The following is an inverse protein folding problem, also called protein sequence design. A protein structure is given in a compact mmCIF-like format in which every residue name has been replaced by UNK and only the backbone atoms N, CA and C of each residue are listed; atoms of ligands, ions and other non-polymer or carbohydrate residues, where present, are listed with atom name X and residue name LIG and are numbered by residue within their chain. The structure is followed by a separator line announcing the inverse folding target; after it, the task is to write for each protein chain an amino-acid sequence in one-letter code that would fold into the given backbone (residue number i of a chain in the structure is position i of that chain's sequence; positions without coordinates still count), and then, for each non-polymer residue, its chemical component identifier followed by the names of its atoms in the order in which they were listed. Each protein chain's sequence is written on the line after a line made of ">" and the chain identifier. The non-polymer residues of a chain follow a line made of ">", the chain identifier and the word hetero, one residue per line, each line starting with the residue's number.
data_IF_943403718538
#
_entry.id   IF_943403718538
#
_cell.length_a   1.000
_cell.length_b   1.000
_cell.length_c   1.000
_cell.angle_alpha   90.00
_cell.angle_beta   90.00
_cell.angle_gamma   90.00
#
_symmetry.space_group_name_H-M   'P 1'
#
loop_
_entity.id
_entity.type
_entity.pdbx_description
1 polymer ?
#
# COMPACT_ATOMS: atom_id res chain seq x y z
N UNK A 1 -25.27 -3.74 2.10
CA UNK A 1 -24.25 -2.91 2.09
C UNK A 1 -22.79 -3.56 2.85
N UNK A 2 -22.74 -3.75 4.42
CA UNK A 2 -21.56 -4.15 4.14
C UNK A 2 -21.05 -5.42 4.15
N UNK A 3 -21.58 -6.18 3.92
CA UNK A 3 -21.30 -8.49 3.55
C UNK A 3 -20.41 -7.95 2.05
N UNK A 4 -21.16 -7.18 0.91
CA UNK A 4 -20.51 -7.09 -0.14
C UNK A 4 -19.33 -6.17 -0.15
N UNK A 5 -18.98 -4.79 1.28
CA UNK A 5 -17.70 -4.50 1.04
C UNK A 5 -16.99 -5.52 1.60
N UNK A 6 -17.58 -6.30 2.74
CA UNK A 6 -16.39 -7.06 2.92
C UNK A 6 -15.61 -8.33 1.85
N UNK A 7 -16.41 -8.90 1.58
CA UNK A 7 -16.13 -10.09 0.21
C UNK A 7 -15.50 -9.21 -0.74
N UNK A 8 -15.65 -7.88 -1.06
CA UNK A 8 -14.69 -6.93 -1.90
C UNK A 8 -13.28 -6.53 -1.87
N UNK A 9 -13.49 -6.52 0.21
CA UNK A 9 -11.80 -5.67 0.23
C UNK A 9 -10.99 -7.33 0.83
N UNK A 10 -11.87 -8.65 0.92
CA UNK A 10 -11.05 -9.57 1.07
C UNK A 10 -10.09 -10.35 -0.24
N UNK A 11 -11.02 -9.77 -1.21
CA UNK A 11 -10.84 -10.09 -2.50
C UNK A 11 -9.18 -9.23 -2.55
N UNK A 12 -9.60 -7.98 -2.79
CA UNK A 12 -8.45 -7.02 -3.21
C UNK A 12 -7.67 -7.39 -1.86
N UNK A 13 -7.28 -7.68 -0.37
CA UNK A 13 -6.19 -7.71 0.36
C UNK A 13 -5.71 -8.99 -0.04
N UNK A 14 -6.46 -9.88 -0.53
CA UNK A 14 -5.48 -11.20 -0.73
C UNK A 14 -4.75 -10.99 -2.20
N UNK A 15 -5.18 -10.35 -2.96
CA UNK A 15 -4.46 -10.20 -4.02
C UNK A 15 -2.93 -9.14 -4.22
N UNK A 16 -3.32 -8.47 -3.42
CA UNK A 16 -2.38 -7.36 -2.96
C UNK A 16 -1.21 -8.08 -2.06
N UNK A 17 -1.81 -9.20 -1.16
CA UNK A 17 -0.83 -9.64 -0.24
C UNK A 17 0.12 -11.22 -0.79
N UNK A 18 -0.90 -11.62 -2.02
CA UNK A 18 -0.08 -12.61 -3.21
C UNK A 18 0.81 -11.91 -3.62
N UNK A 19 0.74 -10.41 -4.40
CA UNK A 19 1.36 -9.67 -5.38
C UNK A 19 3.03 -9.46 -4.61
N UNK A 20 2.53 -9.14 -3.16
CA UNK A 20 3.82 -8.96 -2.59
C UNK A 20 4.56 -10.36 -2.28
N UNK A 21 4.13 -11.53 -2.05
CA UNK A 21 4.89 -13.14 -1.86
C UNK A 21 5.16 -13.16 -3.00
N UNK A 22 4.62 -12.81 -4.45
CA UNK A 22 5.19 -12.88 -5.46
C UNK A 22 6.84 -12.47 -5.70
N UNK A 23 6.45 -11.61 -5.30
CA UNK A 23 8.30 -10.22 -5.39
C UNK A 23 9.07 -10.56 -4.58
N UNK A 24 9.12 -12.06 -3.81
CA UNK A 24 9.30 -12.45 -2.01
C UNK A 24 9.69 -11.53 -1.20
N UNK A 25 8.29 -10.63 -1.19
CA UNK A 25 8.71 -9.74 0.39
C UNK A 25 7.74 -10.63 1.30
N UNK A 26 7.56 -11.38 1.06
CA UNK A 26 7.10 -12.17 2.34
C UNK A 26 7.87 -13.69 3.50
N UNK A 27 7.71 -13.66 4.63
CA UNK A 27 7.87 -15.53 4.72
C UNK A 27 7.29 -16.18 4.07
N UNK A 28 8.01 -17.27 4.22
CA UNK A 28 7.25 -18.37 3.62
C UNK A 28 6.36 -17.90 2.20
N UNK A 29 7.23 -17.08 1.40
CA UNK A 29 6.81 -16.53 -0.13
C UNK A 29 6.53 -17.98 -0.90
N UNK A 30 7.05 -19.08 -0.80
CA UNK A 30 6.85 -20.39 -1.95
C UNK A 30 5.37 -20.87 -1.45
N UNK A 31 4.90 -20.23 -0.41
CA UNK A 31 3.56 -21.38 -0.25
C UNK A 31 2.25 -20.12 -0.55
N UNK A 32 2.64 -18.53 -0.18
CA UNK A 32 1.85 -17.35 -0.27
C UNK A 32 1.87 -17.51 -1.88
N UNK A 33 2.57 -17.54 -2.79
CA UNK A 33 2.58 -17.00 -4.52
C UNK A 33 2.16 -18.38 -4.76
N UNK A 34 1.53 -19.38 -4.22
CA UNK A 34 0.93 -20.24 -5.23
C UNK A 34 -0.71 -19.90 -5.01
N UNK A 35 -1.13 -20.14 -6.49
CA UNK A 35 -2.26 -19.69 -7.36
C UNK A 35 -2.61 -21.22 -7.42
N UNK A 36 -3.98 -21.54 -7.27
CA UNK A 36 -4.57 -22.88 -7.51
C UNK A 36 -5.07 -22.79 -8.84
N UNK A 37 -4.64 -24.11 -9.55
CA UNK A 37 -4.76 -23.80 -11.08
C UNK A 37 -6.41 -23.90 -11.24
N UNK A 38 -7.22 -24.56 -10.11
CA UNK A 38 -8.47 -24.47 -11.04
C UNK A 38 -9.57 -23.53 -10.33
N UNK A 39 -9.13 -22.70 -9.64
CA UNK A 39 -10.18 -21.53 -9.41
C UNK A 39 -9.12 -20.47 -9.59
N UNK A 40 -8.17 -20.18 -10.05
CA UNK A 40 -7.29 -19.26 -10.46
C UNK A 40 -7.09 -17.83 -9.19
N UNK A 41 -7.20 -18.32 -7.94
CA UNK A 41 -6.96 -17.71 -6.57
C UNK A 41 -6.11 -18.17 -5.60
N UNK A 42 -5.71 -16.77 -5.51
CA UNK A 42 -4.54 -17.73 -4.43
C UNK A 42 -5.01 -17.59 -2.64
N UNK A 43 -5.47 -19.22 -2.88
CA UNK A 43 -6.44 -19.38 -1.46
C UNK A 43 -5.38 -19.52 -0.38
N UNK A 44 -4.25 -20.04 -0.59
CA UNK A 44 -3.24 -19.86 0.90
C UNK A 44 -3.08 -18.03 1.32
N UNK A 45 -3.18 -17.11 0.48
CA UNK A 45 -3.34 -15.85 0.80
C UNK A 45 -4.79 -15.19 1.46
N UNK A 46 -5.87 -15.68 0.72
CA UNK A 46 -7.28 -15.32 1.77
C UNK A 46 -7.16 -16.12 2.77
N UNK A 47 -6.58 -17.18 3.14
CA UNK A 47 -7.31 -17.98 4.27
C UNK A 47 -6.18 -17.04 5.27
N UNK A 48 -5.08 -16.80 5.13
CA UNK A 48 -4.00 -15.92 5.97
C UNK A 48 -4.63 -14.80 6.43
N UNK A 49 -5.04 -13.74 5.20
CA UNK A 49 -5.59 -12.69 5.36
C UNK A 49 -7.09 -12.75 6.12
N UNK A 50 -7.73 -13.84 6.03
CA UNK A 50 -9.12 -13.84 6.71
C UNK A 50 -9.03 -14.59 7.76
N UNK A 51 -8.18 -15.46 8.27
CA UNK A 51 -7.63 -15.85 9.59
C UNK A 51 -7.55 -14.82 10.48
N UNK A 52 -6.31 -13.66 9.68
CA UNK A 52 -5.61 -12.91 10.73
C UNK A 52 -6.47 -11.50 10.67
N UNK A 53 -7.76 -11.16 9.93
CA UNK A 53 -8.50 -10.50 10.45
C UNK A 53 -10.06 -10.85 11.51
N UNK A 54 -9.83 -12.11 11.41
CA UNK A 54 -10.83 -12.92 12.50
C UNK A 54 -10.00 -12.63 13.88
N UNK A 55 -8.48 -12.57 14.17
CA UNK A 55 -8.22 -12.71 15.21
C UNK A 55 -7.88 -11.08 15.61
N UNK A 56 -8.10 -10.40 14.83
CA UNK A 56 -8.07 -8.65 15.38
C UNK A 56 -9.28 -8.15 15.52
N UNK A 57 -10.35 -8.77 14.88
CA UNK A 57 -11.95 -8.94 15.79
C UNK A 57 -12.24 -9.44 16.95
N UNK A 58 -11.32 -10.48 17.21
CA UNK A 58 -11.31 -10.95 18.82
C UNK A 58 -10.83 -10.36 19.60
N UNK A 59 -9.88 -9.16 19.26
CA UNK A 59 -9.66 -8.38 19.90
C UNK A 59 -10.83 -7.50 20.70
N UNK A 60 -11.48 -7.14 20.16
CA UNK A 60 -12.86 -6.13 20.57
C UNK A 60 -13.29 -6.80 21.88
N UNK A 61 -13.05 -8.23 22.13
CA UNK A 61 -13.88 -8.79 23.21
C UNK A 61 -12.97 -8.58 24.71
N UNK A 62 -11.35 -7.89 24.38
CA UNK A 62 -10.59 -7.52 25.60
C UNK A 62 -10.81 -6.50 25.59
N UNK A 63 -10.44 -5.38 24.89
CA UNK A 63 -10.48 -4.01 25.10
C UNK A 63 -11.00 -3.27 24.14
N UNK A 64 -12.28 -2.39 23.51
CA UNK A 64 -12.84 -1.51 23.40
C UNK A 64 -11.82 -0.56 22.76
N UNK A 65 -10.51 -0.06 23.79
CA UNK A 65 -9.45 0.79 23.60
C UNK A 65 -8.75 0.25 22.48
N UNK A 66 -8.08 -1.05 22.96
CA UNK A 66 -7.03 -1.52 21.48
C UNK A 66 -7.39 -1.54 20.36
N UNK A 67 -8.98 -1.93 20.24
CA UNK A 67 -9.52 -2.46 18.91
C UNK A 67 -9.57 -0.61 18.06
N UNK A 68 -10.13 -0.06 18.73
CA UNK A 68 -9.66 1.73 18.46
C UNK A 68 -8.98 1.99 17.79
N UNK A 69 -7.53 1.70 18.70
CA UNK A 69 -6.06 2.26 18.30
C UNK A 69 -5.76 1.16 17.16
N UNK A 70 -6.13 0.03 17.12
CA UNK A 70 -5.92 -0.91 15.61
C UNK A 70 -6.62 0.15 14.58
N UNK A 71 -7.89 0.44 14.30
CA UNK A 71 -8.38 0.87 13.28
C UNK A 71 -7.68 2.35 13.11
N UNK A 72 -7.76 2.87 14.39
CA UNK A 72 -6.46 4.10 13.65
C UNK A 72 -5.56 4.04 12.95
N UNK A 73 -4.74 2.96 13.42
CA UNK A 73 -3.06 2.50 12.29
C UNK A 73 -3.87 2.23 11.20
N UNK A 74 -4.28 1.43 10.67
CA UNK A 74 -5.25 1.15 9.41
C UNK A 74 -5.43 2.63 8.69
N UNK A 75 -6.37 3.35 9.41
CA UNK A 75 -6.25 4.57 8.99
C UNK A 75 -4.98 5.45 8.28
N UNK A 76 -4.32 5.71 9.37
CA UNK A 76 -3.10 5.98 9.19
C UNK A 76 -2.61 5.80 8.24
N UNK A 77 -2.27 4.47 8.07
CA UNK A 77 -1.12 3.37 7.32
C UNK A 77 -1.96 3.87 5.87
N UNK A 78 -3.07 3.92 5.67
CA UNK A 78 -3.72 3.81 4.21
C UNK A 78 -3.75 5.77 3.87
N UNK A 79 -3.32 6.27 4.82
CA UNK A 79 -3.45 8.17 4.54
C UNK A 79 -1.02 8.25 4.30
N UNK A 80 -0.64 7.01 4.43
CA UNK A 80 0.55 7.31 4.57
C UNK A 80 1.08 6.69 3.15
N UNK A 81 0.26 5.81 2.60
CA UNK A 81 0.68 5.05 1.56
C UNK A 81 0.07 5.91 0.40
N UNK A 82 -0.97 6.48 0.41
CA UNK A 82 -1.39 8.13 -0.47
C UNK A 82 -0.13 8.85 -0.13
N UNK A 83 0.01 9.37 0.48
CA UNK A 83 1.28 10.16 0.98
C UNK A 83 2.03 9.91 -0.04
N UNK A 84 3.03 8.43 0.54
CA UNK A 84 3.44 7.80 -0.60
C UNK A 84 3.63 8.09 -1.97
N UNK A 85 2.77 7.77 -2.28
CA UNK A 85 2.66 7.50 -4.61
C UNK A 85 2.13 9.09 -4.14
N UNK A 86 1.45 9.88 -3.78
CA UNK A 86 1.13 11.07 -4.22
C UNK A 86 2.67 12.04 -4.26
N UNK A 87 3.72 12.16 -3.45
CA UNK A 87 4.97 12.61 -3.49
C UNK A 87 5.99 11.95 -4.45
N UNK A 88 5.72 10.74 -4.61
CA UNK A 88 6.58 10.33 -5.70
C UNK A 88 6.25 10.94 -6.95
N UNK A 89 4.46 10.79 -7.13
CA UNK A 89 4.14 11.09 -8.64
C UNK A 89 4.41 12.74 -8.42
N UNK A 90 4.32 13.83 -7.51
CA UNK A 90 5.22 15.21 -7.78
C UNK A 90 6.27 15.30 -7.70
N UNK A 91 7.63 14.57 -6.88
CA UNK A 91 8.58 14.52 -7.73
C UNK A 91 8.98 14.53 -8.87
N UNK A 92 8.42 13.15 -9.54
CA UNK A 92 8.45 12.54 -11.11
C UNK A 92 8.17 14.12 -11.98
N UNK A 93 6.87 15.03 -11.59
CA UNK A 93 6.24 16.04 -12.41
C UNK A 93 7.29 17.27 -12.32
N UNK A 94 7.60 17.59 -11.06
CA UNK A 94 8.61 18.39 -11.47
C UNK A 94 9.86 18.29 -11.59
N UNK A 95 10.79 16.78 -11.54
CA UNK A 95 11.96 16.80 -12.19
C UNK A 95 11.97 16.58 -13.50
N UNK A 96 10.73 16.45 -14.33
CA UNK A 96 10.46 16.07 -15.66
C UNK A 96 11.07 14.60 -16.46
N UNK A 97 10.75 13.89 -15.26
CA UNK A 97 10.56 12.14 -15.17
C UNK A 97 9.60 11.66 -16.62
N UNK A 98 8.59 12.38 -17.40
CA UNK A 98 7.45 12.10 -17.62
C UNK A 98 7.88 12.62 -19.23
N UNK A 99 7.72 11.73 -20.59
CA UNK A 99 7.33 12.06 -21.44
C UNK A 99 5.95 11.84 -21.95
N UNK A 100 5.44 12.66 -23.25
CA UNK A 100 4.50 12.44 -23.66
C UNK A 100 4.68 11.05 -24.66
N UNK A 101 3.52 10.02 -24.28
CA UNK A 101 3.42 8.74 -25.24
C UNK A 101 3.00 9.43 -26.66
N UNK A 102 4.38 9.01 -27.73
CA UNK A 102 4.18 9.33 -28.65
C UNK A 102 2.72 8.34 -29.59
N UNK A 103 2.00 8.77 -30.47
CA UNK A 103 0.31 8.56 -30.60
C UNK A 103 0.66 7.28 -31.92
N UNK A 104 1.80 7.15 -32.38
CA UNK A 104 1.85 5.75 -33.24
C UNK A 104 2.90 4.83 -32.72
N UNK A 105 3.22 4.66 -31.31
CA UNK A 105 3.22 3.56 -30.71
C UNK A 105 2.08 3.05 -29.65
N UNK A 106 1.13 1.78 -30.33
CA UNK A 106 0.62 1.20 -29.56
C UNK A 106 1.41 -0.05 -28.82
N UNK A 107 1.37 -0.35 -27.61
CA UNK A 107 0.27 0.32 -26.38
C UNK A 107 1.49 1.18 -25.74
N UNK A 108 0.73 2.10 -25.05
CA UNK A 108 1.28 2.80 -23.78
C UNK A 108 1.15 1.77 -22.74
N UNK A 109 1.92 0.57 -23.10
CA UNK A 109 2.49 -0.19 -22.00
C UNK A 109 4.04 0.47 -21.58
N UNK A 110 4.14 1.09 -20.20
CA UNK A 110 5.09 1.96 -20.12
C UNK A 110 6.08 0.66 -20.17
N UNK A 111 7.06 0.27 -21.35
CA UNK A 111 8.32 -0.55 -21.49
C UNK A 111 8.91 -1.03 -19.88
N UNK A 112 8.51 -1.98 -19.33
CA UNK A 112 8.85 -1.88 -18.20
C UNK A 112 10.15 -2.92 -18.17
N UNK A 113 10.90 -3.25 -19.20
CA UNK A 113 11.89 -3.76 -19.00
C UNK A 113 13.01 -3.08 -18.65
N UNK A 114 13.89 -4.05 -17.93
CA UNK A 114 14.71 -3.35 -16.55
C UNK A 114 16.53 -2.59 -17.39
N UNK A 115 15.75 -1.29 -18.03
CA UNK A 115 17.35 -0.84 -18.96
C UNK A 115 16.83 0.56 -17.71
N UNK A 116 18.85 1.51 -18.28
CA UNK A 116 18.62 2.71 -17.10
C UNK A 116 18.26 3.43 -17.51
N UNK A 117 17.08 3.74 -18.51
CA UNK A 117 16.69 5.08 -19.00
C UNK A 117 15.14 5.13 -19.26
N UNK A 118 14.12 4.41 -18.50
CA UNK A 118 13.31 4.52 -18.80
C UNK A 118 12.16 5.50 -18.29
N UNK A 119 11.90 6.23 -19.41
CA UNK A 119 10.71 7.47 -19.02
C UNK A 119 9.36 7.29 -19.06
N UNK A 120 8.93 7.35 -17.78
CA UNK A 120 7.07 7.06 -17.18
C UNK A 120 6.55 7.61 -18.76
N UNK A 121 5.59 7.07 -19.23
CA UNK A 121 4.18 7.49 -20.35
C UNK A 121 3.42 7.90 -19.59
N UNK A 122 2.76 9.06 -19.60
CA UNK A 122 1.69 9.11 -19.22
C UNK A 122 0.08 8.28 -19.58
N UNK A 123 -0.34 7.61 -18.49
CA UNK A 123 -2.21 7.13 -19.04
C UNK A 123 -2.92 7.91 -20.13
N UNK A 124 -3.49 7.59 -21.26
CA UNK A 124 -4.48 8.52 -21.72
C UNK A 124 -5.31 9.51 -21.00
N UNK A 125 -5.40 9.41 -19.31
CA UNK A 125 -6.20 9.92 -18.49
C UNK A 125 -5.08 10.75 -17.78
N UNK A 126 -4.77 12.28 -18.11
CA UNK A 126 -3.63 12.79 -17.19
C UNK A 126 -4.23 14.34 -16.75
N UNK A 127 -3.81 14.70 -15.48
CA UNK A 127 -4.46 16.38 -15.72
C UNK A 127 -2.42 17.08 -16.62
N UNK A 128 -2.74 17.82 -17.59
CA UNK A 128 -1.51 18.57 -17.85
C UNK A 128 -1.35 19.47 -17.26
N UNK A 129 0.53 19.92 -17.58
CA UNK A 129 1.02 20.99 -17.00
C UNK A 129 1.03 21.15 -15.34
N UNK A 130 1.19 22.49 -15.18
CA UNK A 130 1.05 23.51 -14.22
C UNK A 130 -0.12 22.69 -12.93
N UNK A 131 -1.29 22.87 -13.67
CA UNK A 131 -2.65 22.23 -12.71
C UNK A 131 -2.63 20.74 -12.17
N UNK A 132 -1.72 20.07 -12.88
CA UNK A 132 -1.24 18.59 -12.46
C UNK A 132 -0.37 18.72 -11.23
N UNK A 133 0.54 19.88 -11.25
CA UNK A 133 1.46 20.03 -10.28
C UNK A 133 0.62 20.75 -9.36
N UNK A 134 0.04 22.05 -9.37
CA UNK A 134 -0.76 22.33 -7.59
C UNK A 134 -1.91 21.28 -7.17
N UNK A 135 -2.28 21.00 -8.41
CA UNK A 135 -3.44 19.47 -7.71
C UNK A 135 -2.89 18.36 -6.92
N UNK A 136 -1.76 18.33 -6.92
CA UNK A 136 -0.35 17.27 -6.65
C UNK A 136 0.27 17.75 -5.52
N UNK A 137 0.43 18.81 -5.46
CA UNK A 137 0.99 19.62 -4.02
C UNK A 137 -0.45 19.39 -3.42
N UNK A 138 -1.43 20.36 -3.73
CA UNK A 138 -2.69 20.11 -2.55
C UNK A 138 -2.95 19.26 -1.86
N UNK A 139 -2.62 18.13 -2.60
CA UNK A 139 -2.96 16.69 -2.48
C UNK A 139 -1.89 15.83 -1.46
N UNK A 140 -0.53 16.55 -1.63
CA UNK A 140 0.33 16.09 -0.57
C UNK A 140 0.30 16.56 0.91
N UNK A 141 -0.08 18.12 0.55
CA UNK A 141 -0.25 19.09 1.66
C UNK A 141 -1.36 18.58 2.77
N UNK A 142 -2.93 18.40 2.06
CA UNK A 142 -3.71 17.95 2.42
C UNK A 142 -3.64 16.46 3.29
N UNK A 143 -3.28 15.66 2.90
CA UNK A 143 -2.53 14.12 3.48
C UNK A 143 -1.39 14.36 4.18
N UNK A 144 -0.74 15.35 3.65
CA UNK A 144 0.36 14.92 5.50
C UNK A 144 -0.57 15.84 6.38
N UNK A 145 -0.78 16.99 6.20
CA UNK A 145 -1.68 17.67 7.63
C UNK A 145 -2.37 16.32 7.96
N UNK A 146 -3.31 15.45 7.49
CA UNK A 146 -4.10 14.71 8.13
C UNK A 146 -3.44 13.37 8.57
N UNK A 147 -2.21 13.19 8.17
CA UNK A 147 -1.54 11.98 8.46
C UNK A 147 -0.69 12.46 10.05
N UNK A 148 -0.31 13.59 10.19
CA UNK A 148 -0.17 14.46 11.29
C UNK A 148 -1.06 14.09 12.35
N UNK A 149 -1.80 15.09 11.74
CA UNK A 149 -3.26 14.78 12.70
C UNK A 149 -4.23 13.74 13.13
N UNK A 150 -3.89 12.63 12.60
CA UNK A 150 -4.22 11.37 12.86
C UNK A 150 -3.76 10.77 13.84
N UNK A 151 -2.66 11.17 14.22
CA UNK A 151 -1.95 10.13 15.43
C UNK A 151 -2.57 11.41 16.92
N UNK A 152 -2.97 12.31 16.62
CA UNK A 152 -3.68 12.75 18.07
C UNK A 152 -4.85 11.91 18.36
N UNK A 153 -5.24 12.43 20.12
CA UNK A 153 -6.39 12.05 20.55
C UNK A 153 -8.17 12.70 20.39
N UNK A 154 -8.99 12.81 20.13
CA UNK A 154 -10.14 13.48 19.82
C UNK A 154 -10.77 14.22 20.64
N UNK A 155 -9.89 14.54 21.88
CA UNK A 155 -10.61 15.29 23.10
C UNK A 155 -9.38 15.94 23.47
N UNK A 156 -8.91 17.18 24.02
CA UNK A 156 -8.09 17.78 24.19
C UNK A 156 -7.20 17.02 25.59
N UNK A 157 -8.22 16.48 26.84
CA UNK A 157 -7.97 15.88 27.58
C UNK A 157 -8.25 14.36 27.52
N UNK A 158 -7.41 13.74 27.13
CA UNK A 158 -7.38 12.04 26.99
C UNK A 158 -7.66 11.40 28.61
N UNK A 159 -8.02 10.59 28.78
CA UNK A 159 -8.01 10.02 29.23
C UNK A 159 -7.10 8.20 29.22
N UNK A 160 -6.29 7.13 29.82
CA UNK A 160 -6.17 6.15 29.20
C UNK A 160 -6.94 5.54 28.36
N UNK A 161 -8.14 5.26 28.69
CA UNK A 161 -9.23 4.44 27.49
C UNK A 161 -8.73 5.51 26.69
N UNK A 162 -9.21 6.60 26.08
CA UNK A 162 -9.60 7.36 25.32
C UNK A 162 -8.40 8.16 24.35
N UNK A 163 -6.94 7.57 24.91
CA UNK A 163 -6.19 8.04 23.84
C UNK A 163 -5.60 7.22 22.61
N UNK A 164 -5.39 7.92 22.06
CA UNK A 164 -4.84 7.29 20.44
C UNK A 164 -3.63 6.49 20.75
N UNK A 165 -3.43 5.66 20.90
CA UNK A 165 -2.40 4.94 20.72
C UNK A 165 -1.68 4.45 19.45
N UNK A 166 -2.18 4.84 18.42
CA UNK A 166 -1.62 4.65 16.99
C UNK A 166 -0.40 5.60 16.25
N UNK A 167 0.12 6.28 17.18
CA UNK A 167 1.66 6.74 16.87
C UNK A 167 2.57 5.51 17.57
N UNK A 168 2.49 5.10 18.99
CA UNK A 168 2.74 4.15 19.51
C UNK A 168 3.03 2.36 18.09
N UNK A 169 1.24 1.75 18.81
CA UNK A 169 2.05 0.99 18.05
C UNK A 169 2.50 1.40 15.78
N UNK A 170 2.22 2.41 15.35
CA UNK A 170 3.18 2.60 14.18
C UNK A 170 4.46 2.93 14.04
N UNK A 171 5.56 3.82 15.18
CA UNK A 171 6.36 3.21 15.90
C UNK A 171 7.33 1.30 15.96
N UNK A 172 6.58 0.77 16.68
CA UNK A 172 6.76 -0.24 16.60
C UNK A 172 6.59 -1.06 15.52
N UNK A 173 5.02 -1.09 14.21
CA UNK A 173 5.63 -1.70 13.24
C UNK A 173 6.77 -1.00 12.36
N UNK A 174 6.80 0.07 12.26
CA UNK A 174 8.06 1.17 11.16
C UNK A 174 9.29 0.35 12.03
N UNK A 175 9.46 0.11 12.75
CA UNK A 175 10.69 -0.03 13.51
C UNK A 175 11.17 -1.63 13.26
N UNK A 176 9.91 -2.79 13.19
CA UNK A 176 9.92 -3.86 12.71
C UNK A 176 9.90 -4.40 11.68
N UNK A 177 9.68 -3.31 10.86
CA UNK A 177 9.53 -3.07 9.19
C UNK A 177 11.08 -2.82 8.77
N UNK A 178 11.55 -2.06 9.22
CA UNK A 178 13.53 -1.69 9.45
C UNK A 178 14.06 -3.00 9.19
N UNK A 179 13.58 -3.61 10.66
CA UNK A 179 14.72 -4.24 11.18
C UNK A 179 14.22 -6.00 10.21
N UNK A 180 13.33 -6.19 9.85
CA UNK A 180 12.93 -7.22 8.60
C UNK A 180 13.71 -6.26 7.49
N UNK A 181 13.74 -5.61 6.93
CA UNK A 181 13.78 -5.42 5.47
C UNK A 181 15.45 -4.95 5.51
N UNK A 182 16.27 -4.65 6.90
CA UNK A 182 17.56 -4.97 6.94
C UNK A 182 18.44 -6.30 7.00
N UNK A 183 17.49 -7.21 7.55
CA UNK A 183 18.02 -8.44 8.16
C UNK A 183 17.71 -9.45 7.14
N UNK A 184 16.42 -9.29 6.21
CA UNK A 184 15.73 -10.47 5.58
C UNK A 184 15.69 -9.96 4.00
N UNK A 185 14.39 -8.85 3.57
CA UNK A 185 13.92 -8.34 2.71
C UNK A 185 15.11 -7.98 1.88
N UNK A 186 15.93 -7.36 2.22
CA UNK A 186 17.09 -6.60 1.35
C UNK A 186 17.68 -7.65 0.51
N UNK A 187 17.99 -9.25 1.09
CA UNK A 187 18.33 -10.06 -0.10
C UNK A 187 17.59 -10.84 -0.72
N UNK A 188 16.45 -11.17 -0.48
CA UNK A 188 15.80 -12.00 -0.83
C UNK A 188 14.62 -10.95 -2.28
N UNK A 189 14.44 -9.68 -1.82
CA UNK A 189 13.32 -8.74 -2.37
C UNK A 189 14.26 -7.90 -3.75
N UNK A 190 14.32 -8.49 -4.67
CA UNK A 190 14.60 -7.57 -5.91
C UNK A 190 13.98 -7.04 -6.79
N UNK A 191 13.08 -6.29 -6.26
CA UNK A 191 11.52 -5.81 -6.62
C UNK A 191 10.41 -6.04 -7.86
N UNK A 192 9.68 -5.89 -8.06
CA UNK A 192 8.33 -6.07 -8.41
C UNK A 192 8.55 -7.14 -10.47
N UNK A 193 8.30 -8.41 -10.19
CA UNK A 193 8.43 -8.74 -10.87
C UNK A 193 7.80 -8.46 -12.70
N UNK A 194 8.55 -8.24 -13.95
CA UNK A 194 8.06 -7.82 -14.74
C UNK A 194 7.85 -9.33 -15.51
N UNK A 195 6.52 -9.20 -16.18
CA UNK A 195 6.42 -10.39 -17.35
C UNK A 195 6.65 -9.79 -18.36
N UNK A 196 7.92 -10.47 -19.07
CA UNK A 196 8.06 -10.56 -20.30
C UNK A 196 7.29 -11.02 -20.89
N UNK A 197 6.46 -10.56 -21.88
CA UNK A 197 5.12 -11.17 -22.67
C UNK A 197 6.49 -12.18 -23.82
N UNK A 198 7.04 -12.72 -23.75
CA UNK A 198 8.76 -13.34 -24.64
C UNK A 198 8.60 -14.83 -24.56
N UNK A 199 7.82 -15.72 -23.60
CA UNK A 199 7.54 -17.32 -23.82
C UNK A 199 6.50 -17.95 -23.15
#
# INVERSE_FOLDING_TARGET
>A
MSVSCLIGTIAATSRVFWSFARDHGLPFWPTLSQVNSWTGVPVWAIGITSIISCLLALINIGSTAVYNAIISIAVSGLYSSYLMAASLLLYRRVGKGFKLPDHSALPALADTGAGEGQTLAWGPWHVPGVFGIINNTYACLYLALIWFFSFWPPTANPNVASMNFAVLITGCVFIFSVIYYLTWARQEYKGPVVENLSE
#
